data_IF_373115523452
#
_entry.id   IF_373115523452
#
_cell.length_a   1.000
_cell.length_b   1.000
_cell.length_c   1.000
_cell.angle_alpha   90.00
_cell.angle_beta   90.00
_cell.angle_gamma   90.00
#
_symmetry.space_group_name_H-M   'P 1'
#
loop_
_entity.id
_entity.type
_entity.pdbx_description
1 polymer ?
#
# COMPACT_ATOMS: atom_id res chain seq x y z
N UNK A 1 -19.10 8.55 4.61
CA UNK A 1 -18.57 7.46 4.33
C UNK A 1 -17.50 6.51 4.64
N UNK A 2 -17.59 5.76 5.20
CA UNK A 2 -16.60 4.82 5.82
C UNK A 2 -15.14 4.86 5.26
N UNK A 3 -14.08 5.26 5.64
CA UNK A 3 -12.61 5.67 5.38
C UNK A 3 -12.27 3.97 4.91
N UNK A 4 -11.40 3.95 3.98
CA UNK A 4 -11.20 1.98 3.56
C UNK A 4 -9.88 1.93 3.91
N UNK A 5 -9.13 0.92 3.69
CA UNK A 5 -7.80 0.35 4.21
C UNK A 5 -7.47 -0.03 2.50
N UNK A 6 -5.78 0.19 2.60
CA UNK A 6 -5.28 -0.91 1.03
C UNK A 6 -3.97 -0.47 1.57
N UNK A 7 -3.37 -1.67 0.82
CA UNK A 7 -1.83 -2.35 0.75
C UNK A 7 -1.33 -1.53 -0.48
N UNK A 8 -0.29 -0.63 -0.84
CA UNK A 8 0.57 -0.95 -2.08
C UNK A 8 1.66 -1.10 -1.91
N UNK A 9 2.44 -2.25 -3.16
CA UNK A 9 3.11 -2.66 -3.19
C UNK A 9 4.55 -2.20 -4.15
N UNK A 10 5.23 -1.65 -3.50
CA UNK A 10 6.54 -0.79 -4.37
C UNK A 10 8.00 -1.21 -4.34
N UNK A 11 8.92 -1.42 -5.25
CA UNK A 11 10.21 -1.97 -5.27
C UNK A 11 11.35 -0.67 -5.01
N UNK A 12 11.41 -0.53 -3.51
CA UNK A 12 12.41 0.65 -3.28
C UNK A 12 13.51 0.92 -4.27
N UNK A 13 14.19 -0.06 -4.78
CA UNK A 13 14.71 0.37 -5.90
C UNK A 13 14.29 1.50 -7.23
N UNK A 14 12.96 1.11 -7.61
CA UNK A 14 12.10 2.16 -8.33
C UNK A 14 11.50 3.42 -7.53
N UNK A 15 11.21 2.99 -6.35
CA UNK A 15 10.10 4.19 -5.58
C UNK A 15 10.23 4.10 -4.36
N UNK A 16 11.08 4.66 -3.58
CA UNK A 16 10.85 3.70 -2.21
C UNK A 16 10.08 4.98 -0.98
N UNK A 17 9.97 4.79 0.20
CA UNK A 17 9.16 5.54 1.20
C UNK A 17 9.55 6.93 1.28
N UNK A 18 10.93 6.80 0.98
CA UNK A 18 11.74 8.12 1.18
C UNK A 18 11.28 8.67 0.19
N UNK A 19 11.49 8.01 -1.46
CA UNK A 19 11.13 8.73 -2.53
C UNK A 19 9.67 9.72 -2.18
N UNK A 20 8.56 8.86 -1.88
CA UNK A 20 7.18 9.40 -1.70
C UNK A 20 7.43 10.73 -0.58
N UNK A 21 8.33 10.85 0.28
CA UNK A 21 8.43 11.37 1.17
C UNK A 21 9.10 12.92 0.86
N UNK A 22 10.06 13.25 -0.01
CA UNK A 22 10.63 14.23 -0.48
C UNK A 22 9.63 14.53 -1.75
N UNK A 23 8.52 13.60 -2.31
CA UNK A 23 7.69 14.02 -3.13
C UNK A 23 6.62 15.04 -2.62
N UNK A 24 6.41 14.34 -1.62
CA UNK A 24 5.48 15.32 -1.10
C UNK A 24 3.86 14.86 -1.16
N UNK A 25 3.49 14.53 -2.10
CA UNK A 25 2.81 14.02 -3.07
C UNK A 25 2.94 13.09 -4.39
N UNK A 26 2.43 12.32 -5.05
CA UNK A 26 2.61 11.37 -6.21
C UNK A 26 1.82 10.47 -6.75
N UNK A 27 1.52 10.68 -8.38
CA UNK A 27 0.62 9.82 -8.64
C UNK A 27 1.50 8.35 -8.43
N UNK A 28 0.80 7.39 -7.88
CA UNK A 28 1.07 6.16 -7.93
C UNK A 28 0.68 5.43 -9.57
N UNK A 29 1.15 5.24 -10.72
CA UNK A 29 1.33 4.97 -11.41
C UNK A 29 2.12 3.57 -11.95
N UNK A 30 2.08 3.52 -13.30
CA UNK A 30 2.68 1.78 -13.78
C UNK A 30 2.25 0.26 -13.14
N UNK A 31 1.03 0.95 -12.70
CA UNK A 31 0.15 -0.53 -12.20
C UNK A 31 -0.05 -0.91 -13.62
N UNK A 32 0.15 -2.39 -13.43
CA UNK A 32 0.02 -3.27 -15.48
C UNK A 32 -0.82 -4.69 -14.62
N UNK A 33 -1.80 -4.34 -14.12
CA UNK A 33 -2.43 -5.68 -14.21
C UNK A 33 -3.87 -5.02 -13.63
N UNK A 34 -4.72 -5.82 -14.75
CA UNK A 34 -6.17 -5.23 -14.73
C UNK A 34 -7.16 -5.16 -13.69
N UNK A 35 -6.75 -6.33 -12.95
CA UNK A 35 -7.53 -6.21 -11.41
C UNK A 35 -7.10 -5.06 -10.51
N UNK A 36 -6.15 -5.04 -10.14
CA UNK A 36 -5.25 -3.75 -9.92
C UNK A 36 -5.65 -2.20 -10.32
N UNK A 37 -5.83 -2.37 -11.35
CA UNK A 37 -5.89 -1.25 -12.40
C UNK A 37 -7.76 -0.70 -11.75
N UNK A 38 -8.58 -1.90 -11.86
CA UNK A 38 -9.87 -1.27 -11.63
C UNK A 38 -10.16 -0.95 -10.35
N UNK A 39 -9.10 -1.74 -9.54
CA UNK A 39 -9.16 -1.36 -7.63
C UNK A 39 -9.05 0.08 -7.99
N UNK A 40 -7.74 0.72 -8.67
CA UNK A 40 -7.13 2.34 -8.59
C UNK A 40 -8.34 3.19 -9.49
N UNK A 41 -8.63 2.58 -10.01
CA UNK A 41 -9.95 3.38 -10.92
C UNK A 41 -11.24 3.62 -10.06
N UNK A 42 -11.74 2.47 -9.55
CA UNK A 42 -13.67 2.30 -9.27
C UNK A 42 -13.42 2.33 -7.84
N UNK A 43 -12.45 1.94 -6.98
CA UNK A 43 -12.40 1.51 -5.26
C UNK A 43 -11.66 2.18 -4.38
N UNK A 44 -10.28 2.93 -4.85
CA UNK A 44 -9.71 3.69 -3.80
C UNK A 44 -10.56 5.14 -4.12
N UNK A 45 -11.10 5.52 -2.70
CA UNK A 45 -11.25 6.87 -2.59
C UNK A 45 -10.76 7.95 -1.94
N UNK A 46 -10.50 8.82 -2.09
CA UNK A 46 -9.85 10.21 -1.71
C UNK A 46 -10.21 10.35 0.02
N UNK A 47 -8.93 9.95 1.03
CA UNK A 47 -8.98 9.82 2.24
C UNK A 47 -8.31 8.54 2.63
N UNK A 48 -8.75 7.21 1.70
CA UNK A 48 -8.54 5.99 2.36
C UNK A 48 -6.92 6.17 2.72
N UNK A 49 -6.50 5.14 3.54
CA UNK A 49 -5.45 4.76 4.09
C UNK A 49 -4.15 3.99 3.47
N UNK A 50 -3.67 4.12 3.26
CA UNK A 50 -2.73 2.81 2.64
C UNK A 50 -1.39 2.48 3.55
N UNK A 51 -1.57 1.33 3.55
CA UNK A 51 -0.04 0.99 3.68
C UNK A 51 0.66 0.91 2.67
N UNK A 52 1.86 1.30 3.06
CA UNK A 52 3.02 1.17 1.41
C UNK A 52 4.21 0.30 2.22
N UNK A 53 4.34 -1.38 1.19
CA UNK A 53 4.66 -2.33 0.81
C UNK A 53 5.96 -2.22 0.42
N UNK A 54 7.22 -2.02 1.00
CA UNK A 54 8.66 -2.70 0.21
C UNK A 54 8.53 -4.04 -0.42
N UNK A 55 8.30 -4.19 -1.94
CA UNK A 55 8.13 -5.84 -2.36
C UNK A 55 9.79 -6.38 -2.83
N UNK A 56 10.03 -6.84 -2.86
CA UNK A 56 11.04 -7.19 -3.61
C UNK A 56 12.57 -6.93 -2.73
N UNK A 57 12.43 -6.43 -1.66
CA UNK A 57 13.25 -6.27 -1.04
C UNK A 57 13.73 -7.01 0.50
N UNK A 58 14.78 -7.07 1.16
CA UNK A 58 15.22 -7.53 1.64
C UNK A 58 15.82 -7.18 3.70
N UNK A 59 14.73 -6.90 4.28
CA UNK A 59 13.66 -8.00 4.48
C UNK A 59 12.21 -6.67 3.32
N UNK A 60 11.05 -7.67 2.89
CA UNK A 60 10.18 -6.63 2.25
C UNK A 60 9.62 -7.06 3.65
N UNK A 61 8.27 -5.80 3.36
CA UNK A 61 8.02 -5.14 4.53
C UNK A 61 6.96 -3.74 4.61
N UNK A 62 6.06 -3.46 5.44
CA UNK A 62 5.43 -2.56 5.23
C UNK A 62 6.34 -1.37 6.11
N UNK A 63 6.12 -0.13 5.56
CA UNK A 63 7.50 0.77 5.89
C UNK A 63 6.62 2.19 6.39
N UNK A 64 5.40 2.68 5.95
CA UNK A 64 4.87 3.55 6.43
C UNK A 64 3.24 3.47 5.78
N UNK A 65 2.16 4.63 6.10
CA UNK A 65 1.03 4.93 6.28
C UNK A 65 1.15 5.78 4.98
N UNK A 66 0.50 5.64 4.34
CA UNK A 66 -0.02 7.37 2.98
C UNK A 66 -1.82 7.23 2.95
N UNK A 67 -2.46 8.12 2.36
CA UNK A 67 -3.69 8.87 2.24
C UNK A 67 -3.69 8.81 0.72
N UNK A 68 -4.53 8.17 0.18
CA UNK A 68 -5.10 8.61 -1.04
C UNK A 68 -5.51 10.30 -1.09
N UNK A 69 -5.09 11.11 -1.91
CA UNK A 69 -5.43 12.52 -2.32
C UNK A 69 -5.80 12.76 -3.04
N UNK A 70 -5.94 12.09 -4.70
CA UNK A 70 -6.61 12.14 -5.48
C UNK A 70 -7.21 10.73 -6.14
N UNK A 71 -8.27 10.95 -6.17
CA UNK A 71 -9.46 9.43 -7.08
C UNK A 71 -8.55 9.34 -8.31
N UNK A 72 -8.74 7.89 -8.57
CA UNK A 72 -8.56 7.11 -9.85
C UNK A 72 -8.72 7.85 -11.62
N UNK A 73 -7.88 8.08 -11.77
CA UNK A 73 -7.46 9.40 -13.09
C UNK A 73 -6.76 8.20 -14.43
N UNK A 74 -6.91 8.54 -15.42
CA UNK A 74 -6.34 7.83 -16.39
C UNK A 74 -5.18 8.49 -16.71
N UNK A 75 -3.73 7.64 -17.14
CA UNK A 75 -2.68 8.06 -17.18
C UNK A 75 -2.30 8.09 -18.20
N UNK A 76 -1.41 9.81 -18.49
CA UNK A 76 -1.54 10.41 -19.26
C UNK A 76 -0.80 10.12 -21.16
N UNK A 77 -0.03 8.80 -20.57
CA UNK A 77 0.78 8.23 -22.12
C UNK A 77 -0.06 6.74 -22.22
N UNK A 78 -0.59 6.63 -21.42
CA UNK A 78 -1.50 5.17 -21.29
C UNK A 78 -2.81 5.18 -20.61
N UNK A 79 -3.81 5.88 -21.36
CA UNK A 79 -5.36 5.84 -20.86
C UNK A 79 -5.82 5.02 -20.68
N UNK A 80 -5.69 3.34 -21.47
CA UNK A 80 -6.21 2.51 -20.44
C UNK A 80 -5.49 2.24 -19.11
N UNK A 81 -5.02 2.24 -18.57
CA UNK A 81 -4.39 2.20 -17.03
C UNK A 81 -4.67 3.13 -16.39
N UNK A 82 -4.70 3.11 -15.33
CA UNK A 82 -4.85 4.22 -14.30
C UNK A 82 -4.01 4.67 -12.79
N UNK A 83 -4.09 5.88 -12.28
CA UNK A 83 -3.37 6.00 -11.33
C UNK A 83 -4.10 6.55 -10.17
N UNK A 84 -3.59 6.86 -8.90
CA UNK A 84 -4.14 7.99 -7.98
C UNK A 84 -2.90 8.49 -7.46
N UNK A 85 -3.35 9.25 -6.97
CA UNK A 85 -2.51 10.67 -5.66
C UNK A 85 -2.22 10.11 -4.44
N UNK A 86 -1.12 9.59 -3.88
CA UNK A 86 -0.84 9.55 -2.63
C UNK A 86 -0.23 10.38 -2.03
N UNK A 87 -0.19 10.52 -0.36
CA UNK A 87 0.59 11.70 0.18
C UNK A 87 0.90 10.75 1.33
N UNK A 88 2.21 10.84 1.74
CA UNK A 88 2.79 10.03 3.45
C UNK A 88 2.30 11.11 4.53
N UNK A 89 1.73 9.80 5.00
CA UNK A 89 0.99 10.47 6.51
C UNK A 89 2.14 10.10 7.74
N UNK A 90 3.15 9.28 7.59
CA UNK A 90 3.79 8.77 8.60
C UNK A 90 4.98 7.67 8.61
N UNK A 91 5.80 7.67 8.56
CA UNK A 91 6.90 6.52 8.32
C UNK A 91 6.28 5.49 10.07
N UNK A 92 6.34 4.19 9.90
CA UNK A 92 6.29 2.97 10.65
C UNK A 92 7.77 3.43 11.45
N UNK A 93 7.89 3.78 12.84
CA UNK A 93 8.94 3.55 13.56
C UNK A 93 9.59 2.00 13.38
N UNK A 94 9.46 1.43 13.03
CA UNK A 94 9.46 0.05 12.63
C UNK A 94 8.93 -1.12 11.48
N UNK A 95 9.54 -1.41 10.57
CA UNK A 95 9.17 -2.07 9.79
C UNK A 95 8.31 -3.73 9.91
N UNK A 96 7.75 -3.61 9.33
CA UNK A 96 6.47 -4.83 9.69
C UNK A 96 6.95 -5.78 8.63
N UNK A 97 7.86 -6.59 8.69
CA UNK A 97 8.00 -7.84 7.92
C UNK A 97 7.27 -8.65 7.27
N UNK A 98 7.39 -9.27 6.04
CA UNK A 98 6.50 -9.71 5.70
C UNK A 98 6.56 -11.51 6.27
N UNK A 99 7.82 -11.79 7.08
CA UNK A 99 7.90 -12.65 8.25
C UNK A 99 7.15 -12.95 9.62
N UNK A 100 6.89 -11.13 9.92
CA UNK A 100 6.46 -11.16 11.24
C UNK A 100 4.99 -11.15 11.18
N UNK A 101 4.40 -10.62 10.07
CA UNK A 101 2.94 -10.95 9.40
C UNK A 101 2.35 -12.39 9.40
N UNK A 102 3.22 -13.36 8.92
CA UNK A 102 3.17 -14.46 8.64
C UNK A 102 3.13 -15.00 10.01
N UNK A 103 3.78 -14.44 11.04
CA UNK A 103 3.57 -15.07 12.43
C UNK A 103 2.93 -14.65 13.35
N UNK A 104 2.03 -13.77 12.86
CA UNK A 104 0.78 -13.23 13.39
C UNK A 104 -0.56 -13.53 13.08
N UNK A 105 -1.23 -14.41 14.50
CA UNK A 105 -2.54 -15.48 13.91
C UNK A 105 -3.86 -14.41 13.43
N UNK A 106 -4.04 -13.11 13.75
CA UNK A 106 -4.79 -12.33 13.24
C UNK A 106 -4.72 -12.00 11.78
N UNK A 107 -3.42 -12.63 11.47
CA UNK A 107 -2.94 -11.92 10.26
C UNK A 107 -3.10 -12.38 8.98
N UNK A 108 -3.52 -13.81 9.49
CA UNK A 108 -3.63 -14.60 8.38
C UNK A 108 -4.65 -14.85 7.17
N UNK A 109 -5.66 -14.16 7.00
CA UNK A 109 -6.80 -13.89 6.66
C UNK A 109 -6.30 -13.00 5.21
N UNK A 110 -4.78 -12.08 5.72
CA UNK A 110 -4.71 -10.93 4.96
C UNK A 110 -4.71 -10.87 3.46
N UNK A 111 -5.13 -10.26 2.87
CA UNK A 111 -4.94 -10.87 1.11
C UNK A 111 -3.27 -10.60 0.88
N UNK A 112 -2.25 -9.68 1.44
CA UNK A 112 -0.79 -10.24 1.51
C UNK A 112 -0.45 -11.29 1.45
N UNK A 113 -1.01 -12.66 2.51
CA UNK A 113 -0.10 -13.49 2.94
C UNK A 113 -1.23 -14.59 2.19
N UNK A 114 -2.21 -14.41 0.98
CA UNK A 114 -2.77 -15.65 0.44
C UNK A 114 -1.64 -16.27 -0.62
N UNK A 115 -1.26 -17.47 -0.79
CA UNK A 115 -0.37 -17.79 -1.69
C UNK A 115 -0.94 -17.96 -2.88
N UNK A 116 -0.32 -17.57 -3.57
CA UNK A 116 -0.43 -17.09 -5.32
C UNK A 116 -0.58 -15.54 -5.38
N UNK A 117 -0.56 -14.82 -4.35
CA UNK A 117 -1.09 -13.51 -5.01
C UNK A 117 -0.39 -12.29 -4.89
N UNK A 118 -0.37 -11.66 -6.35
CA UNK A 118 0.37 -11.00 -6.93
C UNK A 118 -0.22 -9.39 -6.74
N UNK A 119 -1.06 -9.19 -6.64
CA UNK A 119 -1.39 -7.97 -6.47
C UNK A 119 -0.51 -7.12 -6.25
N UNK A 120 -0.51 -6.09 -6.70
CA UNK A 120 0.22 -5.01 -6.10
C UNK A 120 -0.44 -3.47 -5.53
N UNK A 121 -1.79 -3.69 -5.48
CA UNK A 121 -3.05 -2.78 -5.06
C UNK A 121 -4.09 -4.36 -4.24
N UNK A 122 -4.27 -4.44 -3.10
CA UNK A 122 -5.02 -5.29 -1.70
C UNK A 122 -5.48 -4.38 -0.80
N UNK A 123 -7.16 -5.29 -1.11
CA UNK A 123 -7.60 -4.38 0.27
C UNK A 123 -6.98 -4.99 1.45
N UNK A 124 -7.19 -4.11 2.42
CA UNK A 124 -7.04 -4.50 3.97
C UNK A 124 -8.12 -3.91 4.78
N UNK A 125 -8.53 -5.35 5.79
CA UNK A 125 -9.64 -4.79 6.70
C UNK A 125 -8.86 -3.17 7.67
N UNK A 126 -9.42 -2.80 8.52
CA UNK A 126 -9.74 -1.86 9.20
C UNK A 126 -8.53 -2.23 10.94
N UNK A 127 -9.16 -3.80 10.82
CA UNK A 127 -8.31 -4.33 11.88
C UNK A 127 -7.15 -4.56 11.43
N UNK A 128 -6.69 -5.53 10.53
CA UNK A 128 -5.55 -5.85 9.73
C UNK A 128 -4.83 -4.68 9.80
N UNK A 129 -5.18 -3.74 9.33
CA UNK A 129 -4.66 -2.37 9.27
C UNK A 129 -4.24 -1.87 10.55
N UNK A 130 -4.88 -1.68 11.24
CA UNK A 130 -4.79 -1.26 12.55
C UNK A 130 -3.48 -2.21 13.52
N UNK A 131 -3.98 -3.13 13.31
CA UNK A 131 -2.73 -4.31 13.47
C UNK A 131 -1.40 -3.95 13.19
N UNK A 132 -1.13 -4.41 11.62
CA UNK A 132 0.19 -3.69 10.95
C UNK A 132 0.90 -2.47 11.62
N UNK A 133 -0.34 -1.27 12.00
CA UNK A 133 0.30 0.14 12.34
C UNK A 133 0.83 -0.28 14.17
N UNK A 134 0.06 -0.83 14.13
CA UNK A 134 0.71 -1.02 15.99
C UNK A 134 1.95 -1.79 15.86
N UNK A 135 1.78 -2.90 15.38
CA UNK A 135 3.17 -4.02 15.19
C UNK A 135 4.61 -2.69 14.59
N UNK A 136 4.16 -1.89 14.06
CA UNK A 136 5.37 -1.04 13.18
C UNK A 136 5.59 0.69 14.17
N UNK A 137 4.87 0.68 15.28
CA UNK A 137 5.04 1.51 16.26
C UNK A 137 4.98 1.26 17.44
N UNK A 138 5.11 -0.70 17.98
CA UNK A 138 5.42 -0.90 19.09
C UNK A 138 7.11 -1.08 19.64
N UNK A 139 7.54 -0.86 20.84
CA UNK A 139 8.56 -0.89 21.21
C UNK A 139 8.79 -2.16 21.56
N UNK A 140 10.20 -2.69 20.21
CA UNK A 140 10.81 -4.09 20.49
C UNK A 140 10.65 -4.45 21.52
#
# INVERSE_FOLDING_TARGET
MARRHWLLKTEPGTFSWDDLVKAGASPWDGVRNYQARNLLRDELHKGDLVLIYHSNAEPSAAVGVARVVREGYPEVDEPTWSQVDVAPVRRLKHPVSLERMKAVPELQGMALLRKGNRLSVQPVTKEEFALVVKLGSARG
#
